data_IF_091550563458
#
_entry.id   IF_091550563458
#
_cell.length_a   1.000
_cell.length_b   1.000
_cell.length_c   1.000
_cell.angle_alpha   90.00
_cell.angle_beta   90.00
_cell.angle_gamma   90.00
#
_symmetry.space_group_name_H-M   'P 1'
#
loop_
_entity.id
_entity.type
_entity.pdbx_description
1 polymer ?
#
# COMPACT_ATOMS: atom_id res chain seq x y z
N UNK A 1 6.12 32.89 -3.20
CA UNK A 1 5.94 31.36 -2.47
C UNK A 1 5.48 31.95 -1.37
N UNK A 2 4.44 31.57 -0.86
CA UNK A 2 3.71 31.86 0.23
C UNK A 2 4.26 31.24 1.74
N UNK A 3 4.71 31.70 2.77
CA UNK A 3 5.16 31.32 3.66
C UNK A 3 4.67 30.33 4.28
N UNK A 4 5.33 28.67 4.97
CA UNK A 4 4.39 27.81 5.35
C UNK A 4 4.01 28.61 7.07
N UNK A 5 2.78 28.30 7.29
CA UNK A 5 2.33 28.98 9.11
C UNK A 5 2.12 27.46 9.36
N UNK A 6 2.97 26.69 10.74
CA UNK A 6 1.85 25.81 11.08
C UNK A 6 0.43 26.23 11.48
N UNK A 7 -0.14 25.11 11.41
CA UNK A 7 -1.90 24.89 11.45
C UNK A 7 -2.25 25.70 12.91
N UNK A 8 -3.40 25.95 13.17
CA UNK A 8 -3.79 26.50 14.73
C UNK A 8 -4.83 25.17 14.64
N UNK A 9 -5.33 24.79 16.20
CA UNK A 9 -6.23 24.25 16.49
C UNK A 9 -7.80 24.50 15.81
N UNK A 10 -8.29 23.66 15.22
CA UNK A 10 -9.57 23.85 14.15
C UNK A 10 -10.54 23.03 14.88
N UNK A 11 -11.84 23.32 14.55
CA UNK A 11 -13.32 23.02 15.30
C UNK A 11 -13.56 21.31 15.22
N UNK A 12 -13.00 20.71 13.74
CA UNK A 12 -12.87 19.44 13.76
C UNK A 12 -11.99 19.14 14.33
N UNK A 13 -10.91 19.46 14.58
CA UNK A 13 -9.62 19.19 15.41
C UNK A 13 -9.63 17.99 16.40
N UNK A 14 -9.11 16.64 16.62
CA UNK A 14 -9.35 16.15 17.58
C UNK A 14 -8.35 16.07 18.69
N UNK A 15 -8.36 15.41 20.08
CA UNK A 15 -7.61 16.21 21.07
C UNK A 15 -6.49 14.78 21.25
N UNK A 16 -6.06 14.13 20.58
CA UNK A 16 -5.22 13.30 20.95
C UNK A 16 -5.10 12.24 19.50
N UNK A 17 -3.92 11.94 19.46
CA UNK A 17 -4.02 10.64 18.19
C UNK A 17 -5.05 9.72 18.11
N UNK A 18 -5.58 9.21 16.92
CA UNK A 18 -6.51 7.99 16.74
C UNK A 18 -5.99 6.77 17.63
N UNK A 19 -6.57 5.94 17.98
CA UNK A 19 -6.06 4.59 18.26
C UNK A 19 -5.31 4.08 17.99
N UNK A 20 -4.38 3.61 18.42
CA UNK A 20 -3.42 2.83 17.47
C UNK A 20 -2.42 3.76 16.86
N UNK A 21 -2.58 5.03 16.71
CA UNK A 21 -1.84 5.88 16.21
C UNK A 21 0.04 6.21 17.06
N UNK A 22 0.40 7.03 16.74
CA UNK A 22 1.95 7.64 17.12
C UNK A 22 1.24 8.69 17.71
N UNK A 23 1.38 8.80 19.55
CA UNK A 23 1.28 9.77 20.19
C UNK A 23 2.12 11.24 19.80
N UNK A 24 3.31 11.09 19.40
CA UNK A 24 3.76 12.32 18.91
C UNK A 24 3.00 13.37 18.11
N UNK A 25 2.80 14.55 18.15
CA UNK A 25 2.43 15.20 17.02
C UNK A 25 3.52 15.58 15.80
N UNK A 26 4.51 15.13 15.93
CA UNK A 26 5.39 15.61 14.70
C UNK A 26 5.53 14.18 13.76
N UNK A 27 4.45 13.57 13.93
CA UNK A 27 4.24 12.28 13.21
C UNK A 27 2.63 12.77 12.05
N UNK A 28 3.01 13.60 12.14
CA UNK A 28 1.42 14.10 11.45
C UNK A 28 1.56 15.37 10.68
N UNK A 29 1.58 15.46 9.62
CA UNK A 29 1.57 16.70 8.87
C UNK A 29 0.59 17.74 9.21
N UNK A 30 -0.78 17.61 10.16
CA UNK A 30 -1.32 18.68 11.16
C UNK A 30 -0.76 18.34 12.63
N UNK A 31 -0.37 18.89 13.17
CA UNK A 31 0.61 18.26 14.21
C UNK A 31 -0.75 19.33 15.67
N UNK A 32 -1.69 20.32 15.57
CA UNK A 32 -2.28 20.96 16.58
C UNK A 32 -3.32 20.23 16.45
N UNK A 33 -4.02 19.22 15.43
CA UNK A 33 -5.32 18.53 15.21
C UNK A 33 -5.16 17.03 14.92
N UNK A 34 -3.70 16.27 15.08
CA UNK A 34 -3.95 15.42 15.21
C UNK A 34 -4.15 14.60 13.65
N UNK A 35 -4.00 15.07 12.33
CA UNK A 35 -4.89 14.98 11.19
C UNK A 35 -3.36 14.69 10.19
N UNK A 36 -3.76 14.10 9.13
CA UNK A 36 -3.02 13.62 8.52
C UNK A 36 -1.56 12.92 8.65
N UNK A 37 -1.77 11.95 9.82
CA UNK A 37 -0.52 11.36 9.74
C UNK A 37 0.45 10.92 8.99
N UNK A 38 2.02 10.96 8.98
CA UNK A 38 3.19 10.73 8.01
C UNK A 38 4.23 9.81 8.82
N UNK A 39 3.98 9.39 9.64
CA UNK A 39 5.02 8.26 10.05
C UNK A 39 5.64 6.77 9.52
N UNK A 40 4.72 6.53 8.56
CA UNK A 40 5.41 5.70 7.48
C UNK A 40 4.44 6.15 6.10
N UNK A 41 5.06 5.44 5.13
CA UNK A 41 4.87 5.58 3.72
C UNK A 41 3.27 5.71 3.28
N UNK A 42 2.60 4.38 3.93
CA UNK A 42 1.31 4.16 4.06
C UNK A 42 0.58 5.44 4.20
N UNK A 43 0.91 6.33 5.56
CA UNK A 43 0.46 7.57 6.32
C UNK A 43 0.55 8.68 5.61
N UNK A 44 1.97 8.82 5.20
CA UNK A 44 2.00 9.89 3.77
C UNK A 44 1.28 10.04 2.71
N UNK A 45 0.94 8.93 1.77
CA UNK A 45 0.35 8.68 0.92
C UNK A 45 -1.26 9.15 0.80
N UNK A 46 -1.83 8.82 2.11
CA UNK A 46 -3.34 8.29 2.38
C UNK A 46 -3.20 10.06 3.09
N UNK A 47 -2.11 11.20 3.67
CA UNK A 47 -2.08 12.12 3.86
C UNK A 47 -2.35 13.07 2.58
N UNK A 48 -2.13 12.53 1.25
CA UNK A 48 -1.67 13.25 0.52
C UNK A 48 -2.60 13.41 -0.36
N UNK A 49 -3.44 12.10 -0.54
CA UNK A 49 -4.89 11.89 -1.09
C UNK A 49 -5.69 12.96 -0.37
N UNK A 50 -6.20 12.45 1.25
CA UNK A 50 -7.10 13.47 1.83
C UNK A 50 -6.90 15.08 1.61
N UNK A 51 -5.94 15.16 1.55
CA UNK A 51 -5.66 16.37 2.01
C UNK A 51 -5.83 17.37 0.62
N UNK A 52 -5.43 16.90 -0.36
CA UNK A 52 -6.03 17.15 -1.84
C UNK A 52 -7.02 17.25 -2.19
N UNK A 53 -8.61 16.68 -2.04
CA UNK A 53 -9.92 16.46 -1.87
C UNK A 53 -10.16 18.25 -1.46
N UNK A 54 -10.51 18.48 -2.43
CA UNK A 54 -11.35 20.26 -1.92
C UNK A 54 -12.16 20.47 -0.93
N UNK A 55 -12.78 19.72 0.20
CA UNK A 55 -13.46 19.83 1.23
C UNK A 55 -12.19 20.00 2.17
N UNK A 56 -11.02 19.14 2.49
CA UNK A 56 -10.53 19.27 3.52
C UNK A 56 -9.36 20.50 3.53
N UNK A 57 -9.02 20.85 2.09
CA UNK A 57 -8.22 21.73 1.66
C UNK A 57 -8.47 23.12 2.13
N UNK A 58 -9.79 23.28 1.62
CA UNK A 58 -10.87 24.38 1.79
C UNK A 58 -10.52 24.97 3.01
N UNK A 59 -10.46 23.87 4.41
CA UNK A 59 -10.55 24.08 6.24
C UNK A 59 -9.36 25.19 6.40
N UNK A 60 -7.95 25.05 5.58
CA UNK A 60 -6.93 25.70 5.31
C UNK A 60 -6.43 26.99 4.89
N UNK A 61 -5.79 28.27 5.65
CA UNK A 61 -5.29 29.16 4.85
C UNK A 61 -4.59 28.73 3.85
N UNK A 62 -4.21 29.27 3.05
CA UNK A 62 -2.88 29.18 2.08
C UNK A 62 -1.96 28.42 2.86
N UNK A 63 -1.16 29.63 3.62
CA UNK A 63 -0.32 29.59 4.59
C UNK A 63 -0.01 28.15 5.26
N UNK A 64 -1.13 27.63 6.05
CA UNK A 64 -1.53 26.52 6.61
C UNK A 64 -1.46 25.12 5.53
N UNK A 65 -1.99 25.58 4.34
CA UNK A 65 -1.70 24.17 3.38
C UNK A 65 -0.29 24.45 2.98
N UNK A 66 0.04 25.65 2.96
CA UNK A 66 1.78 25.31 2.40
C UNK A 66 2.64 24.36 3.15
N UNK A 67 2.08 24.43 5.15
CA UNK A 67 2.59 23.86 5.51
C UNK A 67 2.63 22.25 5.39
N UNK A 68 1.24 21.93 5.22
CA UNK A 68 0.71 20.55 5.28
C UNK A 68 1.16 19.87 4.26
N UNK A 69 1.18 20.93 3.05
CA UNK A 69 1.66 20.44 1.61
C UNK A 69 3.23 19.58 2.03
N UNK A 70 4.02 20.96 2.20
CA UNK A 70 5.97 20.37 3.03
C UNK A 70 5.98 19.26 3.85
N UNK A 71 5.05 19.30 4.95
CA UNK A 71 5.50 17.92 5.85
C UNK A 71 5.21 16.65 5.22
N UNK A 72 3.51 16.66 4.13
CA UNK A 72 3.27 15.42 3.39
C UNK A 72 4.57 15.07 2.26
N UNK A 73 5.10 16.26 1.64
CA UNK A 73 6.30 15.77 0.86
C UNK A 73 7.37 15.31 1.30
N UNK A 74 8.00 16.17 2.06
CA UNK A 74 9.13 15.45 2.92
C UNK A 74 9.53 14.43 3.19
N UNK A 75 7.92 13.72 3.94
CA UNK A 75 7.90 12.24 4.53
C UNK A 75 7.49 11.51 3.02
N UNK A 76 6.82 11.65 2.03
CA UNK A 76 6.71 10.72 0.93
C UNK A 76 8.48 10.80 0.54
N UNK A 77 9.14 11.75 0.42
CA UNK A 77 10.46 11.74 0.01
C UNK A 77 11.71 10.97 0.39
N UNK A 78 11.05 11.09 2.02
CA UNK A 78 11.98 9.78 3.04
C UNK A 78 11.51 8.64 2.69
N UNK A 79 10.51 8.62 2.04
CA UNK A 79 10.19 7.04 2.17
C UNK A 79 10.25 6.07 0.38
N UNK A 80 11.42 7.32 -0.33
CA UNK A 80 11.62 6.78 -1.57
C UNK A 80 10.73 6.73 -2.14
N UNK A 81 9.06 7.38 -1.90
CA UNK A 81 8.05 7.87 -3.40
C UNK A 81 7.88 8.71 -3.83
N UNK A 82 9.14 8.04 -4.93
CA UNK A 82 9.13 9.49 -5.75
C UNK A 82 7.77 9.85 -6.66
N UNK A 83 7.11 11.28 -6.22
CA UNK A 83 6.32 11.46 -6.82
C UNK A 83 6.58 12.18 -7.99
N UNK A 84 6.27 12.10 -9.21
CA UNK A 84 6.23 12.88 -10.40
C UNK A 84 5.58 13.49 -10.24
N UNK A 85 5.28 14.91 -9.65
CA UNK A 85 4.33 15.67 -10.25
C UNK A 85 5.16 16.45 -11.29
N UNK A 86 3.87 16.51 -12.30
CA UNK A 86 4.74 17.50 -13.51
C UNK A 86 3.48 18.31 -13.91
N UNK A 87 3.39 18.99 -13.87
CA UNK A 87 2.14 20.03 -14.62
C UNK A 87 1.17 20.33 -13.69
N UNK A 88 0.80 19.61 -12.54
CA UNK A 88 -0.64 19.91 -12.04
C UNK A 88 -1.59 18.63 -12.14
N UNK A 89 -1.74 17.79 -13.15
CA UNK A 89 -2.51 17.10 -13.72
C UNK A 89 -1.48 15.68 -12.72
N UNK A 90 -2.87 14.59 -12.34
CA UNK A 90 -2.12 13.82 -12.02
C UNK A 90 -2.07 12.14 -13.52
N UNK A 91 -1.87 12.01 -13.88
CA UNK A 91 -1.47 10.52 -15.00
C UNK A 91 -1.99 9.29 -14.46
N UNK A 92 -3.42 9.10 -14.87
CA UNK A 92 -3.68 7.84 -14.24
C UNK A 92 -3.06 6.41 -14.03
N UNK A 93 -2.23 6.46 -15.56
CA UNK A 93 -1.72 5.41 -15.81
C UNK A 93 0.34 5.90 -15.69
N UNK A 94 0.86 5.47 -14.70
CA UNK A 94 1.72 4.55 -13.73
C UNK A 94 1.90 4.34 -12.15
N UNK A 95 0.64 4.46 -11.53
CA UNK A 95 0.81 4.69 -10.32
C UNK A 95 -0.65 4.39 -9.36
N UNK A 96 -1.43 3.57 -9.60
CA UNK A 96 -2.44 2.25 -8.59
C UNK A 96 -1.43 1.57 -7.72
N UNK A 97 -0.38 2.02 -6.90
CA UNK A 97 -0.17 1.83 -5.77
C UNK A 97 -1.09 2.17 -4.48
N UNK A 98 -1.53 1.71 -4.01
CA UNK A 98 -2.27 1.77 -2.70
C UNK A 98 -4.01 2.08 -2.81
N UNK A 99 -4.29 2.60 -3.51
CA UNK A 99 -6.25 2.74 -3.72
C UNK A 99 -6.96 1.50 -3.67
N UNK A 100 -6.98 0.69 -3.09
CA UNK A 100 -8.63 1.14 -2.61
C UNK A 100 -9.02 0.15 -1.05
N UNK A 101 -8.06 -0.03 -0.46
CA UNK A 101 -8.76 -0.60 1.35
C UNK A 101 -8.19 0.57 2.31
N UNK A 102 -9.02 1.16 2.78
CA UNK A 102 -8.41 1.59 3.87
C UNK A 102 -8.90 0.07 5.12
N UNK A 103 -7.54 -0.17 5.40
CA UNK A 103 -8.26 -1.03 6.62
C UNK A 103 -8.33 -0.51 7.49
N UNK A 104 -9.63 -0.76 7.43
CA UNK A 104 -10.31 0.49 8.70
C UNK A 104 -11.09 -1.22 9.60
N UNK A 105 -10.47 -2.39 9.02
CA UNK A 105 -10.40 -3.61 8.94
C UNK A 105 -9.24 -4.25 9.48
N UNK A 106 -9.04 -4.94 10.71
CA UNK A 106 -7.85 -6.04 11.17
C UNK A 106 -7.48 -6.79 10.47
N UNK A 107 -6.28 -7.04 10.03
CA UNK A 107 -5.83 -7.78 9.13
C UNK A 107 -5.98 -9.53 9.10
N UNK A 108 -6.08 -9.06 10.51
CA UNK A 108 -6.52 -10.48 11.45
C UNK A 108 -7.58 -11.54 10.81
N UNK A 109 -9.07 -10.10 10.61
CA UNK A 109 -10.20 -10.58 10.39
C UNK A 109 -10.45 -10.67 8.85
N UNK A 110 -9.43 -10.24 8.33
CA UNK A 110 -9.75 -10.20 6.72
C UNK A 110 -9.73 -11.61 6.16
N UNK A 111 -10.41 -12.21 4.91
CA UNK A 111 -10.72 -13.01 4.41
C UNK A 111 -9.62 -13.21 3.76
N UNK A 112 -9.16 -13.70 2.45
CA UNK A 112 -8.35 -14.60 1.48
C UNK A 112 -8.40 -13.77 0.51
N UNK A 113 -9.45 -13.31 -0.13
CA UNK A 113 -10.46 -12.27 -0.66
C UNK A 113 -9.50 -10.96 -0.76
N UNK A 114 -9.79 -10.35 0.58
CA UNK A 114 -9.52 -9.27 1.03
C UNK A 114 -8.42 -8.75 1.21
N UNK A 115 -7.32 -9.92 1.39
CA UNK A 115 -5.92 -9.98 1.53
C UNK A 115 -5.17 -9.47 0.08
N UNK A 116 -6.00 -10.31 -0.78
CA UNK A 116 -5.16 -10.56 -2.37
C UNK A 116 -5.90 -8.72 -2.42
N UNK A 117 -6.95 -8.36 -2.37
CA UNK A 117 -7.04 -7.63 -2.79
C UNK A 117 -6.43 -6.07 -2.45
N UNK A 118 -5.97 -6.23 -1.18
CA UNK A 118 -5.35 -5.24 -0.54
C UNK A 118 -4.04 -5.16 -1.72
N UNK A 119 -3.27 -6.52 -2.17
CA UNK A 119 -1.51 -6.67 -2.81
C UNK A 119 -1.91 -6.63 -3.89
N UNK A 120 -3.38 -6.88 -4.98
CA UNK A 120 -3.68 -6.62 -6.36
C UNK A 120 -4.21 -5.59 -6.53
N UNK A 121 -5.23 -5.18 -6.09
CA UNK A 121 -6.33 -3.92 -6.55
C UNK A 121 -7.41 -5.19 -7.30
N UNK A 122 -8.31 -4.46 -7.17
CA UNK A 122 -9.96 -5.32 -7.77
C UNK A 122 -9.75 -5.59 -9.06
N UNK A 123 -9.17 -5.02 -10.36
CA UNK A 123 -9.24 -5.49 -11.70
C UNK A 123 -8.19 -6.51 -11.24
N UNK A 124 -7.13 -6.43 -10.85
CA UNK A 124 -6.09 -7.47 -10.67
C UNK A 124 -6.66 -8.64 -10.11
N UNK A 125 -7.47 -8.67 -8.80
CA UNK A 125 -7.91 -9.79 -8.80
C UNK A 125 -9.05 -10.54 -9.66
N UNK A 126 -10.10 -9.60 -9.86
CA UNK A 126 -10.83 -10.03 -10.64
C UNK A 126 -10.29 -11.01 -11.73
N UNK A 127 -9.17 -10.53 -12.47
CA UNK A 127 -7.94 -11.25 -13.20
C UNK A 127 -7.58 -12.64 -12.58
N UNK A 128 -6.80 -12.66 -11.75
CA UNK A 128 -6.17 -14.06 -11.10
C UNK A 128 -7.32 -14.87 -10.59
N UNK A 129 -8.72 -14.52 -10.78
CA UNK A 129 -9.64 -15.58 -10.41
C UNK A 129 -10.29 -16.32 -12.32
N UNK A 130 -9.90 -15.35 -12.91
CA UNK A 130 -10.14 -15.75 -14.12
C UNK A 130 -9.34 -16.64 -15.16
N UNK A 131 -7.72 -16.87 -14.15
CA UNK A 131 -7.23 -17.96 -14.61
C UNK A 131 -7.46 -19.27 -14.29
N UNK A 132 -7.71 -20.20 -15.15
CA UNK A 132 -8.09 -21.36 -15.11
C UNK A 132 -7.10 -22.39 -14.14
N UNK A 133 -7.74 -22.88 -13.35
CA UNK A 133 -6.69 -23.83 -12.34
C UNK A 133 -5.98 -24.83 -12.67
N UNK A 134 -6.05 -25.07 -13.65
CA UNK A 134 -5.27 -26.12 -14.56
C UNK A 134 -4.23 -25.90 -15.13
N UNK A 135 -4.17 -24.24 -15.15
CA UNK A 135 -3.05 -23.30 -15.39
C UNK A 135 -1.83 -23.03 -14.43
N UNK A 136 -2.23 -23.24 -12.71
CA UNK A 136 -1.73 -23.03 -11.87
C UNK A 136 -0.73 -24.43 -11.43
N UNK A 137 0.77 -24.54 -11.60
CA UNK A 137 1.26 -25.70 -10.54
C UNK A 137 1.48 -25.54 -9.40
N UNK A 138 1.45 -26.16 -8.72
CA UNK A 138 2.38 -25.72 -7.29
C UNK A 138 3.17 -27.25 -7.09
N UNK A 139 4.30 -27.23 -7.26
CA UNK A 139 5.15 -28.00 -7.19
C UNK A 139 6.01 -28.51 -5.63
N UNK A 140 6.15 -27.10 -4.93
CA UNK A 140 6.29 -27.23 -3.16
C UNK A 140 5.64 -26.35 -2.85
N UNK A 141 4.86 -26.47 -1.50
CA UNK A 141 3.79 -25.88 -0.43
C UNK A 141 4.65 -26.59 0.87
N UNK A 142 5.31 -26.06 1.40
CA UNK A 142 5.92 -26.14 2.82
C UNK A 142 6.10 -24.82 3.49
N UNK A 143 6.23 -25.02 4.74
CA UNK A 143 6.28 -23.50 5.85
C UNK A 143 6.72 -22.32 5.19
N UNK A 144 7.66 -22.95 4.57
CA UNK A 144 8.98 -22.22 4.13
C UNK A 144 9.13 -21.48 2.92
N UNK A 145 8.87 -22.65 2.21
CA UNK A 145 8.78 -22.30 0.53
C UNK A 145 7.64 -22.55 -0.31
N UNK A 146 7.14 -22.17 -0.95
CA UNK A 146 6.16 -21.90 -1.91
C UNK A 146 6.64 -21.92 -3.24
N UNK A 147 6.85 -22.79 -4.26
CA UNK A 147 7.02 -22.59 -5.75
C UNK A 147 6.12 -23.78 -6.68
N UNK A 148 6.18 -22.71 -7.68
CA UNK A 148 5.36 -23.81 -9.00
C UNK A 148 5.39 -23.18 -10.03
N UNK A 149 4.27 -22.68 -10.95
CA UNK A 149 3.99 -22.22 -11.96
C UNK A 149 2.27 -21.21 -12.08
N UNK A 150 2.30 -20.54 -13.23
CA UNK A 150 1.30 -20.22 -13.89
C UNK A 150 1.19 -19.57 -15.17
N UNK A 151 0.61 -20.49 -16.07
CA UNK A 151 1.11 -20.49 -17.12
C UNK A 151 2.49 -21.11 -17.43
N UNK A 152 3.41 -20.18 -17.92
CA UNK A 152 4.69 -20.43 -18.47
C UNK A 152 5.47 -20.07 -17.27
N UNK A 153 5.45 -18.80 -16.30
CA UNK A 153 5.38 -18.17 -15.38
C UNK A 153 6.42 -18.56 -14.00
N UNK A 154 7.42 -18.71 -13.84
CA UNK A 154 7.79 -19.32 -12.28
C UNK A 154 7.09 -18.36 -11.16
N UNK A 155 7.15 -19.37 -10.13
CA UNK A 155 6.12 -18.24 -9.03
C UNK A 155 7.33 -19.29 -8.18
N UNK A 156 8.33 -18.35 -6.90
CA UNK A 156 8.62 -19.20 -5.50
C UNK A 156 8.62 -17.55 -4.76
N UNK A 157 8.21 -18.17 -3.34
CA UNK A 157 8.03 -17.07 -2.19
C UNK A 157 8.44 -17.98 -1.19
N UNK A 158 9.74 -17.50 -0.62
CA UNK A 158 10.72 -18.13 0.48
C UNK A 158 10.39 -17.35 1.63
N UNK A 159 9.89 -17.41 2.57
CA UNK A 159 9.72 -16.92 3.91
C UNK A 159 10.68 -17.00 4.95
N UNK A 160 11.94 -17.54 4.69
CA UNK A 160 13.06 -17.61 5.01
C UNK A 160 14.06 -16.63 4.60
N UNK A 161 14.11 -16.58 3.35
CA UNK A 161 14.77 -15.37 2.37
C UNK A 161 13.65 -13.74 2.68
N UNK A 162 12.54 -14.25 2.74
CA UNK A 162 11.63 -12.90 3.06
C UNK A 162 11.71 -12.44 1.17
N UNK A 163 11.61 -13.45 0.59
CA UNK A 163 11.55 -13.46 -0.53
C UNK A 163 10.80 -13.85 -1.62
N UNK A 164 10.32 -12.83 -2.62
CA UNK A 164 8.54 -13.24 -3.78
C UNK A 164 9.24 -12.93 -4.90
N UNK A 165 9.59 -13.91 -5.63
CA UNK A 165 10.24 -14.18 -7.25
C UNK A 165 8.92 -14.96 -7.99
N UNK A 166 8.87 -13.66 -9.13
CA UNK A 166 8.16 -13.64 -10.32
C UNK A 166 8.44 -13.51 -11.78
N UNK A 167 8.52 -14.55 -12.76
CA UNK A 167 9.06 -13.36 -14.22
C UNK A 167 8.32 -12.96 -15.13
N UNK A 168 6.42 -13.35 -14.76
CA UNK A 168 6.11 -12.23 -15.24
C UNK A 168 6.52 -10.77 -15.85
N UNK A 169 6.11 -10.14 -16.92
CA UNK A 169 6.28 -8.39 -17.51
C UNK A 169 5.66 -7.57 -16.57
N UNK A 170 3.95 -8.45 -16.33
CA UNK A 170 3.86 -6.86 -15.51
C UNK A 170 4.40 -6.88 -13.76
N UNK A 171 5.15 -8.30 -13.22
CA UNK A 171 5.58 -8.08 -11.98
C UNK A 171 6.68 -7.73 -12.10
N UNK A 172 7.78 -7.67 -12.82
CA UNK A 172 9.38 -7.29 -12.98
C UNK A 172 9.29 -5.66 -13.44
N UNK A 173 8.39 -5.32 -14.42
CA UNK A 173 8.47 -3.91 -14.74
C UNK A 173 8.21 -3.06 -14.01
N UNK A 174 6.88 -3.21 -13.02
CA UNK A 174 5.92 -2.20 -12.12
C UNK A 174 5.43 -3.10 -10.55
N UNK A 175 5.35 -3.92 -10.60
CA UNK A 175 4.64 -4.62 -9.83
C UNK A 175 5.80 -5.17 -8.00
N UNK A 176 6.67 -5.69 -8.82
CA UNK A 176 8.12 -5.70 -7.75
C UNK A 176 8.41 -4.42 -7.28
N UNK A 177 8.73 -3.36 -8.25
CA UNK A 177 8.79 -1.94 -7.45
C UNK A 177 8.22 -1.61 -6.04
N UNK A 178 6.71 -1.68 -6.50
CA UNK A 178 5.77 -1.29 -5.70
C UNK A 178 5.26 -2.36 -4.41
N UNK A 179 6.25 -3.11 -4.54
CA UNK A 179 5.88 -4.90 -3.81
C UNK A 179 4.07 -5.05 -3.67
N UNK A 180 4.21 -4.91 -4.80
CA UNK A 180 2.56 -5.76 -4.90
C UNK A 180 2.60 -6.41 -6.10
N UNK A 181 1.36 -7.60 -6.03
CA UNK A 181 0.92 -8.91 -7.02
C UNK A 181 0.64 -8.56 -8.45
N UNK A 182 0.90 -9.48 -9.34
CA UNK A 182 0.27 -9.34 -10.38
C UNK A 182 -0.94 -10.29 -10.23
N UNK A 183 -1.72 -10.27 -11.41
CA UNK A 183 -2.63 -11.40 -11.21
C UNK A 183 -2.21 -12.47 -11.25
N UNK A 184 -0.91 -13.73 -11.60
CA UNK A 184 -0.47 -14.87 -11.73
C UNK A 184 -0.45 -14.84 -10.13
N UNK A 185 0.06 -13.98 -9.38
CA UNK A 185 0.49 -14.73 -7.82
C UNK A 185 -0.72 -14.54 -7.22
N UNK A 186 -2.06 -13.37 -7.30
CA UNK A 186 -3.21 -13.74 -6.89
C UNK A 186 -3.20 -14.96 -7.51
N UNK A 187 -3.44 -15.96 -9.04
CA UNK A 187 -4.28 -17.12 -8.98
C UNK A 187 -2.98 -18.56 -8.34
N UNK A 188 -2.25 -18.03 -8.20
CA UNK A 188 -1.36 -18.44 -7.29
C UNK A 188 -1.67 -19.17 -5.67
N UNK A 189 -2.09 -18.04 -5.32
CA UNK A 189 -2.16 -17.60 -3.75
C UNK A 189 -4.08 -18.48 -3.66
N UNK A 190 -4.65 -18.22 -4.47
CA UNK A 190 -6.34 -18.98 -4.33
C UNK A 190 -5.90 -20.25 -4.58
N UNK A 191 -4.81 -20.94 -5.49
CA UNK A 191 -4.70 -22.71 -5.29
C UNK A 191 -3.97 -23.70 -4.43
N UNK A 192 -3.36 -22.48 -4.05
CA UNK A 192 -2.48 -22.82 -2.52
C UNK A 192 -3.11 -23.16 -1.17
N UNK A 193 -3.17 -24.19 -0.08
CA UNK A 193 -3.77 -23.94 0.94
C UNK A 193 -4.20 -23.02 1.30
N UNK A 194 -5.81 -22.83 1.68
CA UNK A 194 -6.31 -21.16 2.13
C UNK A 194 -5.98 -21.20 3.73
N UNK A 195 -5.62 -21.93 4.35
CA UNK A 195 -4.92 -21.55 5.83
C UNK A 195 -3.43 -20.97 5.52
N UNK A 196 -2.72 -21.52 4.71
CA UNK A 196 -1.20 -21.10 4.36
C UNK A 196 -1.31 -20.14 3.80
N UNK A 197 -2.05 -19.78 2.48
CA UNK A 197 -2.53 -18.51 2.12
C UNK A 197 -2.41 -16.94 2.55
N UNK A 198 -4.13 -17.72 3.72
CA UNK A 198 -3.97 -16.45 4.65
C UNK A 198 -3.00 -16.52 5.34
N UNK A 199 -2.32 -17.28 6.48
CA UNK A 199 -1.08 -17.00 6.96
C UNK A 199 0.46 -15.72 6.26
N UNK A 200 0.53 -15.90 4.97
CA UNK A 200 1.66 -15.45 4.74
C UNK A 200 1.09 -14.23 4.01
N UNK A 201 -0.07 -14.05 3.60
CA UNK A 201 -0.58 -13.13 3.12
C UNK A 201 -0.35 -11.89 4.65
N UNK A 202 -0.56 -12.08 5.21
CA UNK A 202 -1.01 -11.65 6.03
C UNK A 202 -0.04 -11.32 7.23
N UNK A 203 1.40 -12.33 7.06
CA UNK A 203 2.77 -11.84 7.28
C UNK A 203 3.43 -10.56 6.25
N UNK A 204 3.29 -11.08 5.09
CA UNK A 204 4.01 -10.06 4.15
C UNK A 204 2.54 -8.78 4.22
N UNK A 205 1.61 -8.96 4.45
CA UNK A 205 0.87 -7.15 4.29
C UNK A 205 1.44 -6.71 5.71
N UNK A 206 2.03 -7.06 6.70
CA UNK A 206 2.60 -6.75 8.18
C UNK A 206 3.57 -5.99 8.03
N UNK A 207 4.74 -6.89 7.38
CA UNK A 207 6.28 -6.98 7.24
C UNK A 207 6.24 -6.97 5.49
N UNK A 208 5.97 -5.83 4.92
CA UNK A 208 5.80 -5.84 3.28
C UNK A 208 7.57 -4.98 3.10
N UNK A 209 7.57 -4.19 3.93
CA UNK A 209 8.58 -3.28 3.48
C UNK A 209 10.16 -4.38 3.79
N UNK A 210 10.08 -5.29 4.63
CA UNK A 210 11.26 -5.83 4.47
C UNK A 210 11.04 -7.39 4.32
N UNK A 211 10.22 -7.24 3.01
CA UNK A 211 10.67 -8.14 1.92
C UNK A 211 10.89 -7.85 0.43
N UNK A 212 11.63 -8.48 -0.51
CA UNK A 212 12.50 -8.48 -1.44
C UNK A 212 11.05 -8.93 -2.64
N UNK A 213 11.26 -8.19 -3.40
CA UNK A 213 10.12 -8.58 -4.78
C UNK A 213 11.40 -8.78 -5.93
N UNK A 214 10.86 -10.01 -6.59
CA UNK A 214 11.41 -9.58 -8.14
C UNK A 214 11.34 -10.36 -9.16
#
# INVERSE_FOLDING_TARGET
>A
MVRPVKPTRKRDGRAGPPEGYPKDPERYADPANWKYPVHTPFHARAARRYFNKEPNRAKYAPEEQAFIDKRINEALEKFGVAIQVKGGEITEEAGTIQADVPLNKDIDAMSLEELLGVLLGTNRLASAKGIAPSLVSVDKASATLLAGTVKDYSVRIDTQERRVEHDCVDFRTNRAKARLFCKHLGAFFLKIDHAQAVRLLRELLRERDHWTFE
#
